data_IF_348496549762
#
_entry.id   IF_348496549762
#
_cell.length_a   1.000
_cell.length_b   1.000
_cell.length_c   1.000
_cell.angle_alpha   90.00
_cell.angle_beta   90.00
_cell.angle_gamma   90.00
#
_symmetry.space_group_name_H-M   'P 1'
#
loop_
_entity.id
_entity.type
_entity.pdbx_description
1 polymer ?
#
# COMPACT_ATOMS: atom_id res chain seq x y z
N UNK A 1 67.69 -18.56 -18.56
CA UNK A 1 66.55 -18.83 -19.49
C UNK A 1 65.39 -18.26 -19.00
N UNK A 2 64.74 -17.17 -18.85
CA UNK A 2 64.20 -16.37 -20.07
C UNK A 2 64.35 -14.52 -20.07
N UNK A 3 64.56 -13.94 -21.34
CA UNK A 3 64.95 -12.84 -20.99
C UNK A 3 63.34 -11.48 -21.37
N UNK A 4 63.84 -10.38 -20.97
CA UNK A 4 63.25 -9.16 -21.31
C UNK A 4 61.67 -8.96 -21.61
N UNK A 5 61.59 -7.34 -21.21
CA UNK A 5 59.90 -6.53 -21.83
C UNK A 5 59.83 -5.53 -21.20
N UNK A 6 60.17 -5.04 -21.19
CA UNK A 6 60.54 -3.10 -20.95
C UNK A 6 59.58 -2.25 -21.53
N UNK A 7 58.95 -1.31 -20.93
CA UNK A 7 58.73 -0.09 -20.97
C UNK A 7 57.33 0.85 -20.19
N UNK A 8 56.98 1.72 -19.76
CA UNK A 8 58.20 2.67 -19.74
C UNK A 8 57.13 4.17 -18.55
N UNK A 9 57.92 4.94 -18.27
CA UNK A 9 57.39 6.30 -18.29
C UNK A 9 56.23 7.05 -17.92
N UNK A 10 56.66 7.42 -16.23
CA UNK A 10 56.27 8.69 -15.54
C UNK A 10 55.13 9.63 -15.67
N UNK A 11 54.96 10.62 -14.56
CA UNK A 11 53.81 11.22 -14.33
C UNK A 11 53.15 11.10 -12.81
N UNK A 12 53.85 12.15 -12.23
CA UNK A 12 53.18 12.31 -11.14
C UNK A 12 51.65 12.73 -11.15
N UNK A 13 50.58 12.23 -10.46
CA UNK A 13 49.53 12.82 -10.47
C UNK A 13 48.85 12.69 -9.04
N UNK A 14 48.64 13.31 -8.77
CA UNK A 14 47.49 13.83 -6.83
C UNK A 14 46.71 12.92 -7.46
N UNK A 15 46.06 11.64 -6.83
CA UNK A 15 44.93 11.10 -6.94
C UNK A 15 44.57 11.90 -5.57
N UNK A 16 43.46 12.73 -5.72
CA UNK A 16 42.52 13.40 -5.13
C UNK A 16 41.64 12.39 -4.03
N UNK A 17 41.54 13.21 -2.71
CA UNK A 17 41.07 11.82 -2.10
C UNK A 17 39.42 12.01 -2.98
N UNK A 18 38.33 10.44 -3.09
CA UNK A 18 37.51 10.43 -3.71
C UNK A 18 36.62 10.81 -2.78
N UNK A 19 35.70 12.22 -3.37
CA UNK A 19 34.57 12.64 -2.71
C UNK A 19 33.73 11.90 -3.70
N UNK A 20 33.16 10.68 -2.75
CA UNK A 20 32.43 9.90 -3.04
C UNK A 20 31.61 10.51 -2.70
N UNK A 21 30.38 11.36 -2.45
CA UNK A 21 29.28 11.59 -2.28
C UNK A 21 28.68 9.89 -2.65
N UNK A 22 28.61 9.13 -1.82
CA UNK A 22 27.16 7.86 -2.09
C UNK A 22 26.17 8.74 -2.28
N UNK A 23 26.09 8.89 -3.36
CA UNK A 23 24.41 9.12 -3.40
C UNK A 23 23.68 7.80 -3.59
N UNK A 24 23.29 7.87 -1.81
CA UNK A 24 22.32 6.77 -1.57
C UNK A 24 20.79 7.21 -2.92
N UNK A 25 20.80 6.40 -4.13
CA UNK A 25 19.91 6.29 -4.54
C UNK A 25 18.69 5.34 -3.57
N UNK A 26 18.12 5.86 -2.70
CA UNK A 26 17.51 5.50 -2.14
C UNK A 26 16.03 5.18 -3.52
N UNK A 27 16.18 3.89 -3.69
CA UNK A 27 15.25 3.67 -4.68
C UNK A 27 13.91 3.47 -4.28
N UNK A 28 12.87 4.27 -4.58
CA UNK A 28 11.55 4.92 -4.00
C UNK A 28 11.01 4.16 -4.95
N UNK A 29 10.95 2.70 -4.37
CA UNK A 29 10.14 1.32 -5.00
C UNK A 29 8.32 2.38 -4.56
N UNK A 30 7.84 2.32 -6.21
CA UNK A 30 6.56 2.69 -5.97
C UNK A 30 6.08 1.41 -7.26
N UNK A 31 5.56 0.56 -6.26
CA UNK A 31 4.52 -0.30 -7.38
C UNK A 31 3.42 -0.02 -7.63
N UNK A 32 3.21 0.81 -8.94
CA UNK A 32 2.28 1.71 -9.22
C UNK A 32 0.68 0.30 -9.58
N UNK A 33 -0.09 0.58 -8.32
CA UNK A 33 -1.42 -0.28 -8.62
C UNK A 33 -2.01 0.87 -9.86
N UNK A 34 -2.21 0.13 -10.68
CA UNK A 34 -2.81 0.90 -11.56
C UNK A 34 -4.28 0.42 -11.68
N UNK A 35 -5.50 0.95 -11.29
CA UNK A 35 -6.67 1.21 -11.09
C UNK A 35 -7.09 1.08 -12.22
N UNK A 36 -7.63 -0.36 -12.33
CA UNK A 36 -8.95 -0.50 -13.91
C UNK A 36 -9.83 -0.24 -13.65
N UNK A 37 -11.10 0.45 -14.24
CA UNK A 37 -12.37 0.08 -13.71
C UNK A 37 -13.11 -0.68 -15.31
N UNK A 38 -13.68 -2.01 -14.64
CA UNK A 38 -14.30 -2.85 -14.97
C UNK A 38 -15.74 -2.78 -14.96
N UNK A 39 -16.44 -1.82 -16.28
CA UNK A 39 -17.61 -1.87 -16.60
C UNK A 39 -18.52 -3.40 -17.13
N UNK A 40 -19.09 -4.10 -16.12
CA UNK A 40 -20.01 -5.14 -17.01
C UNK A 40 -21.19 -4.55 -17.99
N UNK A 41 -20.30 -4.75 -18.74
CA UNK A 41 -20.90 -3.90 -20.30
C UNK A 41 -21.76 -5.43 -21.03
N UNK A 42 -22.03 -6.47 -20.67
CA UNK A 42 -22.42 -7.59 -20.72
C UNK A 42 -22.23 -9.21 -20.05
N UNK A 43 -23.40 -10.36 -20.23
CA UNK A 43 -23.23 -11.12 -19.54
C UNK A 43 -21.40 -11.74 -20.01
N UNK A 44 -20.62 -11.58 -18.47
CA UNK A 44 -19.14 -12.32 -19.08
C UNK A 44 -17.96 -11.52 -19.94
N UNK A 45 -18.42 -10.15 -19.96
CA UNK A 45 -17.43 -9.63 -20.74
C UNK A 45 -16.99 -8.10 -19.84
N UNK A 46 -15.77 -7.88 -19.30
CA UNK A 46 -15.55 -7.19 -18.58
C UNK A 46 -14.38 -5.95 -19.51
N UNK A 47 -14.73 -4.54 -20.07
CA UNK A 47 -13.86 -3.96 -20.30
C UNK A 47 -12.94 -3.18 -19.43
N UNK A 48 -11.50 -3.33 -19.26
CA UNK A 48 -10.88 -2.70 -18.78
C UNK A 48 -10.37 -1.69 -19.58
N UNK A 49 -11.02 -0.17 -19.00
CA UNK A 49 -10.08 1.01 -19.22
C UNK A 49 -8.59 1.10 -17.94
N UNK A 50 -7.68 1.61 -18.45
CA UNK A 50 -7.13 2.09 -17.83
C UNK A 50 -7.34 3.70 -17.64
N UNK A 51 -8.31 4.26 -16.35
CA UNK A 51 -8.83 5.41 -16.43
C UNK A 51 -8.14 6.35 -15.54
N UNK A 52 -7.26 7.57 -16.07
CA UNK A 52 -7.05 8.76 -15.65
C UNK A 52 -8.47 9.10 -14.31
N UNK A 53 -9.80 9.11 -14.56
CA UNK A 53 -10.46 9.08 -13.72
C UNK A 53 -10.48 8.94 -12.37
N UNK A 54 -9.42 7.71 -12.11
CA UNK A 54 -9.71 7.53 -10.46
C UNK A 54 -7.94 7.84 -9.71
N UNK A 55 -7.49 8.74 -10.26
CA UNK A 55 -6.18 9.58 -9.03
C UNK A 55 -6.45 9.62 -8.49
N UNK A 56 -7.81 9.59 -7.21
CA UNK A 56 -8.28 10.28 -6.26
C UNK A 56 -7.67 8.65 -5.36
N UNK A 57 -8.10 7.47 -5.77
CA UNK A 57 -8.39 6.63 -5.40
C UNK A 57 -6.57 5.83 -5.06
N UNK A 58 -6.41 6.21 -6.60
CA UNK A 58 -4.41 5.64 -6.44
C UNK A 58 -4.15 6.49 -5.65
N UNK A 59 -4.02 7.98 -5.55
CA UNK A 59 -3.30 8.49 -4.35
C UNK A 59 -4.04 8.07 -2.87
N UNK A 60 -5.04 7.75 -3.02
CA UNK A 60 -5.33 7.02 -1.34
C UNK A 60 -4.60 5.79 -1.18
N UNK A 61 -4.78 4.83 -2.14
CA UNK A 61 -4.06 3.63 -2.07
C UNK A 61 -2.71 3.89 -1.52
N UNK A 62 -2.28 4.84 -2.26
CA UNK A 62 -0.76 5.25 -2.24
C UNK A 62 -0.14 5.84 -1.04
N UNK A 63 -1.24 6.54 -0.52
CA UNK A 63 -0.81 7.30 1.15
C UNK A 63 -1.33 6.46 1.89
N UNK A 64 -2.14 5.12 1.44
CA UNK A 64 -1.81 3.96 2.54
C UNK A 64 -1.06 3.07 3.36
N UNK A 65 -0.51 2.74 4.53
CA UNK A 65 0.23 1.96 4.37
C UNK A 65 0.14 0.33 4.97
N UNK A 66 -1.23 0.52 4.17
CA UNK A 66 -1.40 -1.93 3.49
C UNK A 66 -0.51 -1.26 1.99
N UNK A 67 -0.56 -2.91 2.24
CA UNK A 67 0.24 -3.30 0.57
C UNK A 67 -0.70 -4.29 0.45
N UNK A 68 -0.08 -4.98 -0.93
CA UNK A 68 -0.61 -5.95 -1.42
C UNK A 68 -0.21 -6.97 -0.73
N UNK A 69 0.32 -6.95 0.87
CA UNK A 69 1.03 -8.38 1.56
C UNK A 69 0.19 -7.80 2.70
N UNK A 70 -0.72 -8.96 3.54
CA UNK A 70 -0.81 -8.91 5.12
C UNK A 70 0.38 -8.66 5.48
N UNK A 71 0.10 -7.44 6.47
CA UNK A 71 1.10 -6.69 7.52
C UNK A 71 1.29 -7.13 8.87
N UNK A 72 1.87 -8.26 9.48
CA UNK A 72 2.00 -9.03 10.44
C UNK A 72 2.60 -7.56 11.66
N UNK A 73 2.43 -8.27 12.98
CA UNK A 73 2.63 -7.47 14.01
C UNK A 73 4.08 -7.27 13.91
N UNK A 74 5.24 -7.97 13.31
CA UNK A 74 6.62 -7.55 13.25
C UNK A 74 6.99 -6.66 12.41
N UNK A 75 6.01 -6.78 11.52
CA UNK A 75 6.05 -5.79 9.76
C UNK A 75 5.94 -4.18 10.62
N UNK A 76 4.70 -4.09 11.42
CA UNK A 76 4.00 -3.06 11.76
C UNK A 76 5.14 -2.23 12.60
N UNK A 77 5.57 -2.71 13.68
CA UNK A 77 6.34 -2.97 14.67
C UNK A 77 7.32 -2.11 14.14
N UNK A 78 8.60 -3.02 13.16
CA UNK A 78 9.40 -2.67 12.41
C UNK A 78 9.12 -0.98 11.33
N UNK A 79 7.95 -0.94 10.84
CA UNK A 79 7.33 0.11 10.13
C UNK A 79 7.48 1.52 11.55
N UNK A 80 7.12 1.25 12.50
CA UNK A 80 7.01 2.13 13.70
C UNK A 80 6.04 2.43 14.69
N UNK A 81 4.73 1.87 13.80
CA UNK A 81 3.87 1.57 14.81
C UNK A 81 3.82 0.76 16.17
N UNK A 82 3.20 1.39 16.97
CA UNK A 82 3.02 1.12 18.27
C UNK A 82 1.59 0.57 18.47
N UNK A 83 1.78 -0.86 19.30
CA UNK A 83 0.79 -1.88 19.35
C UNK A 83 -0.14 -1.13 20.71
N UNK A 84 -1.42 -0.80 20.42
CA UNK A 84 -2.53 -0.62 21.16
C UNK A 84 -2.22 -1.63 22.51
N UNK A 85 -2.74 -1.20 23.72
CA UNK A 85 -2.88 -2.31 24.95
C UNK A 85 -4.32 -3.03 25.01
N UNK A 86 -5.43 -2.59 23.72
CA UNK A 86 -6.74 -2.74 23.62
C UNK A 86 -6.98 -3.24 22.31
N UNK A 87 -7.24 -4.78 22.75
CA UNK A 87 -8.26 -5.59 21.37
C UNK A 87 -9.87 -5.09 21.37
N UNK A 88 -10.18 -4.74 20.16
CA UNK A 88 -11.84 -4.99 19.78
C UNK A 88 -12.41 -6.08 20.55
N UNK A 89 -13.87 -5.95 20.61
CA UNK A 89 -14.72 -7.24 20.72
C UNK A 89 -14.97 -7.52 19.73
N UNK A 90 -14.47 -7.24 18.54
CA UNK A 90 -14.32 -8.33 17.36
C UNK A 90 -13.01 -8.88 16.84
N UNK A 91 -12.31 -8.66 18.45
CA UNK A 91 -10.73 -9.60 18.17
C UNK A 91 -9.69 -8.81 17.12
N UNK A 92 -10.20 -7.31 16.62
CA UNK A 92 -8.96 -6.35 16.16
C UNK A 92 -8.09 -6.11 17.06
N UNK A 93 -7.11 -5.97 16.76
CA UNK A 93 -5.47 -5.40 17.42
C UNK A 93 -5.02 -3.78 16.40
N UNK A 94 -5.41 -2.86 17.56
CA UNK A 94 -4.77 -1.46 17.01
C UNK A 94 -3.63 -1.26 17.21
N UNK A 95 -2.72 -0.72 16.29
CA UNK A 95 -1.09 0.05 15.58
C UNK A 95 -1.35 1.43 15.33
N UNK A 96 -1.07 2.04 16.40
CA UNK A 96 -0.37 3.68 16.07
C UNK A 96 0.52 4.55 15.76
N UNK A 97 0.69 5.12 15.08
CA UNK A 97 1.90 5.83 14.50
C UNK A 97 1.44 7.32 14.25
N UNK A 98 1.84 8.77 14.45
CA UNK A 98 1.82 9.54 13.63
C UNK A 98 0.38 10.33 13.60
N UNK A 99 -0.83 9.79 13.99
CA UNK A 99 -2.09 10.33 13.75
C UNK A 99 -2.87 9.04 12.58
N UNK A 100 -1.92 8.33 12.50
CA UNK A 100 -2.76 6.69 11.62
C UNK A 100 -2.42 5.72 12.66
N UNK A 101 -3.62 4.93 12.26
CA UNK A 101 -4.19 3.35 12.89
C UNK A 101 -4.43 3.28 11.60
N UNK A 102 -3.78 1.26 12.35
CA UNK A 102 -4.17 0.25 12.01
C UNK A 102 -4.27 -0.50 12.35
N UNK A 103 -5.78 -1.56 12.18
CA UNK A 103 -6.54 -2.65 12.83
C UNK A 103 -5.88 -3.85 11.98
N UNK A 104 -5.35 -4.78 13.20
CA UNK A 104 -4.91 -5.85 12.35
C UNK A 104 -6.16 -6.77 12.75
N UNK A 105 -6.94 -7.73 11.95
CA UNK A 105 -7.94 -8.87 12.62
C UNK A 105 -7.47 -9.98 11.75
N UNK A 106 -7.12 -10.92 12.24
CA UNK A 106 -6.65 -12.23 11.96
C UNK A 106 -7.86 -13.15 12.50
N UNK A 107 -9.40 -13.43 12.67
CA UNK A 107 -9.78 -14.51 13.38
C UNK A 107 -10.63 -14.87 12.08
N UNK A 108 -10.19 -16.36 11.94
CA UNK A 108 -10.80 -17.50 11.53
C UNK A 108 -12.45 -17.90 12.09
N UNK A 109 -12.77 -17.40 13.30
CA UNK A 109 -13.92 -18.11 14.10
C UNK A 109 -14.89 -16.76 13.80
N UNK A 110 -14.99 -15.94 12.85
CA UNK A 110 -16.08 -15.29 12.09
C UNK A 110 -16.21 -15.27 10.73
N UNK A 111 -15.44 -16.14 10.41
CA UNK A 111 -15.48 -16.54 8.24
C UNK A 111 -15.56 -15.23 7.53
N UNK A 112 -14.52 -14.02 7.77
CA UNK A 112 -13.96 -13.30 7.04
C UNK A 112 -12.45 -13.52 7.50
N UNK A 113 -11.91 -13.78 6.23
CA UNK A 113 -10.36 -14.15 6.19
C UNK A 113 -9.49 -12.83 7.44
N UNK A 114 -8.44 -12.87 6.60
CA UNK A 114 -7.22 -12.01 7.22
C UNK A 114 -7.76 -10.44 6.21
N UNK A 115 -7.90 -9.11 7.49
CA UNK A 115 -7.73 -8.01 7.26
C UNK A 115 -7.40 -7.07 8.07
N UNK A 116 -6.68 -5.95 7.10
CA UNK A 116 -6.16 -4.25 7.67
C UNK A 116 -7.33 -3.34 7.67
N UNK A 117 -7.15 -2.25 8.65
CA UNK A 117 -7.65 -1.36 8.75
C UNK A 117 -7.15 -0.40 8.73
N UNK A 118 -6.58 0.95 7.64
CA UNK A 118 -5.61 1.49 8.29
C UNK A 118 -7.33 3.15 7.79
N UNK A 119 -6.28 3.46 8.51
CA UNK A 119 -7.23 4.97 8.91
C UNK A 119 -6.18 6.67 9.02
N UNK A 120 -6.52 7.06 8.29
CA UNK A 120 -5.34 8.79 9.05
C UNK A 120 -7.25 10.15 9.06
N UNK A 121 -6.54 11.04 9.45
CA UNK A 121 -7.39 11.94 9.22
C UNK A 121 -8.19 12.80 7.57
N UNK A 122 -7.86 12.08 6.69
CA UNK A 122 -8.29 12.63 5.27
C UNK A 122 -8.77 11.41 4.93
N UNK A 123 -8.43 9.90 4.87
CA UNK A 123 -8.78 8.46 4.75
C UNK A 123 -9.40 7.56 5.31
N UNK A 124 -10.05 6.42 5.07
CA UNK A 124 -9.96 4.58 5.49
C UNK A 124 -9.61 4.29 4.20
N UNK A 125 -8.84 3.28 5.07
CA UNK A 125 -8.21 1.70 3.84
C UNK A 125 -8.61 0.25 4.54
N UNK A 126 -9.61 -0.34 4.12
CA UNK A 126 -9.98 -1.75 4.55
C UNK A 126 -9.59 -2.61 3.18
N UNK A 127 -8.81 -3.32 3.41
CA UNK A 127 -7.92 -4.40 2.99
C UNK A 127 -8.63 -5.78 3.04
N UNK A 128 -8.91 -6.97 2.41
CA UNK A 128 -9.25 -8.41 2.71
C UNK A 128 -7.68 -9.17 2.06
N UNK A 129 -7.52 -9.57 2.87
CA UNK A 129 -6.46 -11.20 2.42
C UNK A 129 -6.85 -12.38 2.57
N UNK A 130 -6.48 -12.88 1.35
CA UNK A 130 -6.21 -14.65 1.52
C UNK A 130 -5.52 -15.03 2.56
N UNK A 131 -5.55 -16.52 2.78
CA UNK A 131 -4.83 -17.32 3.76
C UNK A 131 -3.10 -17.37 3.58
N UNK A 132 -2.54 -16.71 2.14
CA UNK A 132 -1.25 -17.12 1.90
C UNK A 132 -0.75 -15.33 2.19
N UNK A 133 -2.09 -14.41 2.85
CA UNK A 133 -1.80 -12.91 3.28
C UNK A 133 -1.55 -12.60 1.90
N UNK A 134 -2.08 -12.49 0.63
CA UNK A 134 -2.44 -11.89 -0.70
C UNK A 134 -3.51 -10.97 -0.37
N UNK A 135 -3.11 -9.86 -0.75
CA UNK A 135 -5.12 -9.04 -0.50
C UNK A 135 -6.16 -9.50 -1.95
N UNK A 136 -7.32 -9.87 -1.73
CA UNK A 136 -7.81 -9.70 -2.53
C UNK A 136 -8.98 -8.42 -2.98
N UNK A 137 -9.14 -7.33 -2.32
CA UNK A 137 -9.83 -6.72 -2.50
C UNK A 137 -9.94 -5.93 -0.96
N UNK A 138 -11.07 -5.12 -1.38
CA UNK A 138 -11.08 -3.35 -0.41
C UNK A 138 -12.04 -2.88 -0.62
N UNK A 139 -11.96 -1.67 0.60
CA UNK A 139 -12.80 -0.47 0.39
C UNK A 139 -11.51 1.04 0.37
N UNK A 140 -11.91 1.83 0.15
CA UNK A 140 -10.88 3.30 -0.09
C UNK A 140 -12.21 4.14 0.45
N UNK A 141 -12.14 5.12 1.51
CA UNK A 141 -13.11 5.93 1.69
C UNK A 141 -11.93 7.22 1.83
N UNK A 142 -13.03 8.65 0.96
CA UNK A 142 -11.69 9.66 0.74
C UNK A 142 -12.68 10.86 1.03
N UNK A 143 -11.98 11.29 2.09
CA UNK A 143 -13.15 12.72 2.82
C UNK A 143 -12.64 13.89 1.92
N UNK A 144 -13.81 14.14 0.87
CA UNK A 144 -13.44 15.92 -0.14
C UNK A 144 -13.76 16.84 0.76
N UNK A 145 -13.27 17.49 -0.07
CA UNK A 145 -13.07 18.80 1.10
C UNK A 145 -14.73 19.46 0.91
N UNK A 146 -16.09 19.34 0.51
CA UNK A 146 -17.24 19.59 0.47
C UNK A 146 -17.70 19.46 1.84
N UNK A 147 -16.73 18.00 2.69
CA UNK A 147 -17.31 17.65 3.53
C UNK A 147 -17.42 16.00 3.01
N UNK A 148 -18.45 15.48 1.85
CA UNK A 148 -18.46 14.87 1.26
C UNK A 148 -17.45 13.53 1.48
N UNK A 149 -17.99 12.31 1.61
CA UNK A 149 -16.94 10.99 1.68
C UNK A 149 -17.05 10.26 0.17
N UNK A 150 -16.20 10.22 -0.83
CA UNK A 150 -16.16 9.00 -1.58
C UNK A 150 -15.58 7.84 -1.02
N UNK A 151 -16.56 7.04 -1.40
CA UNK A 151 -16.11 5.24 -1.45
C UNK A 151 -15.93 4.57 -2.40
N UNK A 152 -14.43 3.84 -2.49
CA UNK A 152 -14.14 3.04 -3.58
C UNK A 152 -14.36 1.35 -3.53
N UNK A 153 -15.20 0.68 -3.59
CA UNK A 153 -14.95 -0.81 -3.62
C UNK A 153 -14.45 -1.06 -4.57
N UNK A 154 -13.27 -2.50 -4.43
CA UNK A 154 -12.17 -2.99 -5.44
C UNK A 154 -12.22 -4.52 -4.78
N UNK A 155 -12.17 -4.92 -5.98
CA UNK A 155 -11.31 -6.51 -6.15
C UNK A 155 -10.16 -6.56 -6.54
N UNK A 156 -9.38 -7.52 -6.37
CA UNK A 156 -7.84 -7.67 -7.00
C UNK A 156 -7.99 -8.91 -7.56
N UNK A 157 -6.69 -8.78 -9.01
CA UNK A 157 -6.82 -10.21 -10.03
C UNK A 157 -5.41 -10.59 -9.06
N UNK A 158 -5.38 -11.93 -9.93
CA UNK A 158 -4.23 -12.64 -9.62
C UNK A 158 -2.85 -11.76 -9.86
N UNK A 159 -2.63 -10.98 -10.56
CA UNK A 159 -1.26 -10.24 -10.82
C UNK A 159 -1.10 -8.56 -9.50
N UNK A 160 -2.58 -8.72 -9.26
CA UNK A 160 -2.03 -8.42 -8.22
C UNK A 160 -3.12 -6.52 -8.20
N UNK A 161 -3.17 -6.15 -9.82
CA UNK A 161 -4.40 -5.12 -10.16
C UNK A 161 -5.12 -4.85 -9.51
N UNK A 162 -5.44 -3.67 -9.04
CA UNK A 162 -7.04 -3.21 -8.36
C UNK A 162 -8.13 -3.00 -9.33
N UNK A 163 -9.29 -3.32 -9.34
CA UNK A 163 -11.01 -3.37 -10.14
C UNK A 163 -11.42 -2.59 -9.11
N UNK A 164 -11.68 -1.41 -9.75
CA UNK A 164 -12.87 -0.62 -9.02
C UNK A 164 -14.04 -1.20 -9.30
N UNK A 165 -15.00 -2.18 -8.14
CA UNK A 165 -16.47 -2.22 -8.77
C UNK A 165 -17.34 -1.23 -8.69
N UNK A 166 -17.42 -0.26 -7.70
CA UNK A 166 -18.28 0.79 -7.20
C UNK A 166 -18.06 1.61 -7.15
N UNK A 167 -18.46 2.99 -7.20
CA UNK A 167 -18.27 4.20 -6.69
C UNK A 167 -19.42 4.99 -6.22
N UNK A 168 -19.52 5.18 -4.81
CA UNK A 168 -20.77 5.85 -4.25
C UNK A 168 -20.11 7.20 -3.45
N UNK A 169 -20.97 8.14 -3.09
CA UNK A 169 -20.56 9.29 -2.19
C UNK A 169 -21.71 9.17 -0.93
N UNK A 170 -21.05 9.16 0.39
CA UNK A 170 -22.03 9.18 1.45
C UNK A 170 -21.42 10.33 2.68
N UNK A 171 -22.15 10.84 3.56
CA UNK A 171 -22.07 11.94 4.01
C UNK A 171 -21.39 11.02 5.44
N UNK A 172 -21.42 9.67 5.84
CA UNK A 172 -21.65 8.58 6.96
C UNK A 172 -19.81 8.43 6.33
N UNK A 173 -19.16 8.46 7.93
CA UNK A 173 -17.73 7.53 7.67
C UNK A 173 -18.14 5.99 8.11
N UNK A 174 -17.84 5.41 7.32
CA UNK A 174 -18.39 4.12 7.57
C UNK A 174 -17.50 3.59 8.04
N UNK A 175 -16.01 3.61 8.95
CA UNK A 175 -15.58 2.95 9.39
C UNK A 175 -15.25 3.76 10.82
N UNK A 176 -16.07 5.12 11.07
CA UNK A 176 -16.12 5.42 12.60
C UNK A 176 -16.67 4.75 13.81
N UNK A 177 -17.90 3.65 13.18
CA UNK A 177 -18.45 3.02 13.50
C UNK A 177 -18.42 1.85 13.65
N UNK A 178 -16.96 1.46 13.47
CA UNK A 178 -16.14 0.01 14.07
C UNK A 178 -15.33 -0.04 15.24
N UNK A 179 -15.49 1.12 16.58
CA UNK A 179 -15.11 1.56 17.38
C UNK A 179 -15.91 0.89 18.53
#
# INVERSE_FOLDING_TARGET
MGLLGINGIGGNQEISPASGKQKTETINFTPKPISIMTEQIDYGKIKETINGQYKEFDNAVNNSALTGKFLSENDLLKQGYKKSAMMDMNGGIYYEKDGESIRVMNSRILGNGKSLSFRNKNMAHFATYDDKGKETGGIVQVKQQNGSIKVYEYDVDIEGNKFIKSVTTSELDYFADYE
#
